data_IF_301340136627
#
_entry.id   IF_301340136627
#
_cell.length_a   1.000
_cell.length_b   1.000
_cell.length_c   1.000
_cell.angle_alpha   90.00
_cell.angle_beta   90.00
_cell.angle_gamma   90.00
#
_symmetry.space_group_name_H-M   'P 1'
#
loop_
_entity.id
_entity.type
_entity.pdbx_description
1 polymer ?
#
# COMPACT_ATOMS: atom_id res chain seq x y z
N UNK A 1 -7.32 -8.42 3.21
CA UNK A 1 -6.16 -8.17 2.29
C UNK A 1 -5.66 -9.67 1.49
N UNK A 2 -5.12 -9.49 0.46
CA UNK A 2 -5.75 -10.28 -0.63
C UNK A 2 -4.38 -10.34 -2.03
N UNK A 3 -4.22 -11.02 -2.58
CA UNK A 3 -3.45 -11.31 -3.81
C UNK A 3 -4.45 -10.96 -4.64
N UNK A 4 -4.06 -11.50 -6.20
CA UNK A 4 -4.59 -11.58 -7.58
C UNK A 4 -4.97 -13.12 -7.66
N UNK A 5 -4.54 -13.98 -6.90
CA UNK A 5 -5.21 -15.55 -6.87
C UNK A 5 -3.97 -15.95 -6.51
N UNK A 6 -3.23 -17.41 -6.87
CA UNK A 6 -1.92 -18.97 -6.38
C UNK A 6 -1.00 -18.06 -7.20
N UNK A 7 -1.26 -18.23 -8.42
CA UNK A 7 -0.49 -18.02 -9.73
C UNK A 7 -1.22 -18.00 -11.23
N UNK A 8 -0.34 -17.59 -11.97
CA UNK A 8 -0.95 -17.01 -13.20
C UNK A 8 -2.06 -17.86 -13.93
N UNK A 9 -2.01 -18.79 -14.16
CA UNK A 9 -3.47 -19.80 -14.07
C UNK A 9 -4.63 -19.86 -13.87
N UNK A 10 -4.91 -19.54 -12.06
CA UNK A 10 -5.43 -19.23 -11.14
C UNK A 10 -5.66 -17.74 -10.33
N UNK A 11 -5.72 -16.41 -11.49
CA UNK A 11 -6.35 -15.38 -10.81
C UNK A 11 -7.58 -14.89 -10.73
N UNK A 12 -8.32 -15.59 -10.13
CA UNK A 12 -9.65 -15.44 -9.40
C UNK A 12 -10.00 -14.55 -8.75
N UNK A 13 -9.37 -13.18 -8.53
CA UNK A 13 -9.24 -12.24 -7.43
C UNK A 13 -11.12 -11.32 -7.25
N UNK A 14 -11.15 -11.95 -8.73
CA UNK A 14 -12.90 -11.06 -9.29
C UNK A 14 -14.38 -11.92 -7.87
N UNK A 15 -13.62 -13.14 -8.17
CA UNK A 15 -14.75 -14.19 -7.89
C UNK A 15 -14.52 -14.09 -6.16
N UNK A 16 -13.65 -13.84 -5.99
CA UNK A 16 -12.88 -13.82 -4.21
C UNK A 16 -13.51 -12.89 -3.85
N UNK A 17 -13.46 -11.43 -4.30
CA UNK A 17 -13.87 -10.36 -4.31
C UNK A 17 -15.59 -9.72 -3.84
N UNK A 18 -16.21 -10.66 -4.53
CA UNK A 18 -17.53 -10.85 -4.00
C UNK A 18 -17.49 -11.77 -3.43
N UNK A 19 -17.31 -12.79 -3.16
CA UNK A 19 -17.59 -14.13 -2.28
C UNK A 19 -17.20 -13.47 0.02
N UNK A 20 -16.39 -12.51 -0.74
CA UNK A 20 -15.44 -11.85 0.53
C UNK A 20 -16.34 -10.80 0.60
N UNK A 21 -16.93 -10.19 0.19
CA UNK A 21 -17.96 -8.87 0.41
C UNK A 21 -19.35 -9.58 0.95
N UNK A 22 -19.72 -11.07 0.20
CA UNK A 22 -21.12 -11.66 0.96
C UNK A 22 -21.16 -11.99 2.06
N UNK A 23 -20.02 -12.59 2.45
CA UNK A 23 -19.86 -12.74 3.86
C UNK A 23 -19.78 -11.59 4.75
N UNK A 24 -19.82 -10.35 4.80
CA UNK A 24 -20.07 -9.32 5.20
C UNK A 24 -18.53 -8.62 5.98
N UNK A 25 -17.10 -8.55 4.93
CA UNK A 25 -16.12 -7.84 5.32
C UNK A 25 -16.23 -6.36 4.64
N UNK A 26 -15.75 -5.05 5.04
CA UNK A 26 -16.29 -3.84 5.50
C UNK A 26 -15.41 -3.23 4.32
N UNK A 27 -13.90 -4.25 3.85
CA UNK A 27 -13.36 -3.01 3.29
C UNK A 27 -11.73 -4.47 2.31
N UNK A 28 -11.63 -3.99 1.68
CA UNK A 28 -10.73 -5.22 0.71
C UNK A 28 -9.44 -4.13 0.20
N UNK A 29 -8.24 -4.59 0.77
CA UNK A 29 -7.19 -4.37 -0.08
C UNK A 29 -6.69 -5.20 -0.92
N UNK A 30 -6.03 -5.21 -2.51
CA UNK A 30 -5.39 -5.94 -3.36
C UNK A 30 -3.92 -5.76 -3.92
N UNK A 31 -3.14 -6.66 -3.51
CA UNK A 31 -1.55 -6.68 -4.20
C UNK A 31 -1.87 -7.21 -5.32
N UNK A 32 -1.47 -6.14 -6.31
CA UNK A 32 -1.23 -6.37 -7.79
C UNK A 32 -0.37 -7.97 -7.90
N UNK A 33 -0.05 -8.72 -7.58
CA UNK A 33 0.51 -9.34 -7.36
C UNK A 33 -0.10 -11.24 -7.35
N UNK A 34 0.17 -12.20 -7.76
CA UNK A 34 -0.18 -13.70 -7.23
C UNK A 34 1.22 -14.01 -6.21
N UNK A 35 0.09 -14.96 -5.16
CA UNK A 35 1.04 -15.35 -4.32
C UNK A 35 2.41 -15.86 -4.89
N UNK A 36 2.33 -17.16 -6.20
CA UNK A 36 3.44 -17.31 -6.98
C UNK A 36 4.86 -16.73 -7.39
N UNK A 37 4.46 -15.17 -7.31
CA UNK A 37 5.23 -14.47 -7.89
C UNK A 37 6.15 -13.35 -7.00
N UNK A 38 5.59 -14.21 -5.68
CA UNK A 38 6.45 -13.18 -4.30
C UNK A 38 6.59 -11.66 -4.60
N UNK A 39 7.91 -11.39 -4.76
CA UNK A 39 8.39 -9.64 -5.37
C UNK A 39 9.08 -9.92 -6.76
N UNK A 40 8.79 -10.71 -7.90
CA UNK A 40 8.78 -10.96 -8.89
C UNK A 40 8.42 -10.05 -9.02
N UNK A 41 8.50 -9.56 -10.88
CA UNK A 41 7.65 -8.49 -11.92
C UNK A 41 7.64 -7.48 -11.26
N UNK A 42 6.41 -6.36 -12.40
CA UNK A 42 5.85 -5.86 -11.74
C UNK A 42 4.33 -5.93 -10.72
N UNK A 43 3.85 -5.08 -10.04
CA UNK A 43 2.17 -5.45 -9.72
C UNK A 43 1.32 -4.93 -10.95
N UNK A 44 0.51 -5.67 -11.24
CA UNK A 44 -0.74 -5.88 -12.06
C UNK A 44 -1.51 -5.49 -11.65
N UNK A 45 -1.94 -3.86 -11.82
CA UNK A 45 -3.30 -3.47 -11.34
C UNK A 45 -4.30 -3.58 -11.80
N UNK A 46 -4.38 -4.13 -13.14
CA UNK A 46 -6.01 -4.41 -14.39
C UNK A 46 -6.62 -5.17 -12.99
N UNK A 47 -6.51 -5.90 -12.91
CA UNK A 47 -7.52 -6.95 -11.90
C UNK A 47 -8.20 -6.35 -11.25
N UNK A 48 -7.65 -4.99 -10.17
CA UNK A 48 -8.19 -4.48 -8.82
C UNK A 48 -8.73 -3.72 -9.62
N UNK A 49 -8.35 -2.92 -10.68
CA UNK A 49 -9.28 -2.09 -11.54
C UNK A 49 -10.69 -2.56 -12.36
N UNK A 50 -10.62 -4.04 -12.34
CA UNK A 50 -11.95 -4.64 -12.79
C UNK A 50 -13.16 -5.29 -11.62
N UNK A 51 -12.08 -5.41 -10.48
CA UNK A 51 -12.79 -5.65 -9.25
C UNK A 51 -13.71 -3.98 -8.76
N UNK A 52 -13.14 -3.26 -9.09
CA UNK A 52 -12.98 -1.51 -8.44
C UNK A 52 -14.41 -1.62 -9.21
N UNK A 53 -14.40 -1.61 -10.49
CA UNK A 53 -15.46 -1.72 -12.01
C UNK A 53 -16.69 -2.42 -11.77
N UNK A 54 -16.61 -3.28 -11.01
CA UNK A 54 -17.51 -4.60 -10.82
C UNK A 54 -19.01 -3.35 -9.84
N UNK A 55 -20.30 -3.74 -10.74
CA UNK A 55 -21.33 -2.82 -10.07
C UNK A 55 -21.83 -3.96 -8.82
N UNK A 56 -21.58 -5.09 -8.51
CA UNK A 56 -22.01 -5.41 -7.28
C UNK A 56 -20.78 -5.76 -6.09
N UNK A 57 -19.96 -4.44 -6.46
CA UNK A 57 -18.76 -4.50 -5.30
C UNK A 57 -19.21 -3.08 -4.96
N UNK A 58 -19.90 -2.98 -3.22
CA UNK A 58 -20.54 -1.91 -2.84
C UNK A 58 -18.72 -1.90 -1.91
N UNK A 59 -18.34 -2.40 -1.17
CA UNK A 59 -17.16 -2.36 -0.14
C UNK A 59 -16.30 -1.52 -0.66
N UNK A 60 -15.49 -0.79 -0.29
CA UNK A 60 -14.68 -0.15 -0.36
C UNK A 60 -13.06 -0.77 -1.05
N UNK A 61 -12.16 -0.41 -2.60
CA UNK A 61 -11.38 -1.55 -2.65
C UNK A 61 -9.90 -0.74 -2.84
N UNK A 62 -8.95 -1.04 -1.86
CA UNK A 62 -8.11 -0.41 -2.07
C UNK A 62 -6.35 -0.98 -2.63
N UNK A 63 -6.08 -0.43 -3.74
CA UNK A 63 -4.72 -1.41 -4.32
C UNK A 63 -3.11 -0.80 -3.82
N UNK A 64 -2.73 -2.11 -4.32
CA UNK A 64 -1.61 -2.41 -3.22
C UNK A 64 -0.60 -2.66 -4.30
N UNK A 65 0.90 -2.66 -4.50
CA UNK A 65 1.94 -2.95 -4.75
C UNK A 65 2.43 -1.95 -5.85
N UNK A 66 4.18 -1.51 -5.08
CA UNK A 66 5.05 -0.62 -6.11
C UNK A 66 4.54 0.48 -6.21
N UNK A 67 3.58 1.24 -5.47
CA UNK A 67 3.51 2.52 -5.23
C UNK A 67 4.74 2.86 -4.14
N UNK A 68 5.51 3.83 -4.85
CA UNK A 68 6.96 4.81 -4.43
C UNK A 68 6.64 6.15 -4.84
N UNK A 69 6.42 6.73 -5.33
CA UNK A 69 5.97 8.33 -5.90
C UNK A 69 4.58 8.66 -5.14
N UNK A 70 4.77 10.08 -5.10
CA UNK A 70 3.10 10.95 -5.43
C UNK A 70 2.36 10.86 -7.19
N UNK A 71 3.33 10.77 -8.14
CA UNK A 71 2.49 10.96 -9.49
C UNK A 71 2.42 9.16 -9.56
N UNK A 72 3.07 8.33 -9.43
CA UNK A 72 2.55 7.26 -9.05
C UNK A 72 1.41 6.82 -8.80
N UNK A 73 1.00 7.05 -7.34
CA UNK A 73 -0.15 6.90 -6.46
C UNK A 73 -1.29 8.01 -7.29
N UNK A 74 -1.11 9.02 -7.52
CA UNK A 74 -1.95 9.92 -8.29
C UNK A 74 -2.79 8.99 -9.73
N UNK A 75 -1.93 8.51 -10.37
CA UNK A 75 -1.98 8.23 -12.01
C UNK A 75 -3.10 6.83 -11.45
N UNK A 76 -2.15 5.85 -10.52
CA UNK A 76 -2.53 4.76 -10.50
C UNK A 76 -4.15 4.63 -10.05
N UNK A 77 -4.52 5.64 -8.99
CA UNK A 77 -5.87 5.87 -8.15
C UNK A 77 -6.76 6.02 -9.54
N UNK A 78 -6.14 7.17 -10.14
CA UNK A 78 -7.10 7.86 -11.60
C UNK A 78 -7.15 6.39 -12.82
N UNK A 79 -6.15 5.98 -12.74
CA UNK A 79 -6.36 4.51 -14.11
C UNK A 79 -7.10 3.52 -13.73
N UNK A 80 -7.17 3.48 -11.83
CA UNK A 80 -7.96 1.95 -11.50
C UNK A 80 -9.30 2.09 -10.71
N UNK A 81 -9.81 3.44 -10.67
CA UNK A 81 -10.49 3.91 -9.92
C UNK A 81 -10.56 3.65 -8.34
N UNK A 82 -9.68 2.93 -7.65
CA UNK A 82 -9.57 2.37 -6.16
C UNK A 82 -9.92 3.78 -5.19
N UNK A 83 -10.22 3.17 -4.41
CA UNK A 83 -11.04 4.08 -3.14
C UNK A 83 -10.33 4.76 -2.16
N UNK A 84 -8.52 3.90 -2.41
CA UNK A 84 -7.79 4.06 -1.68
C UNK A 84 -6.05 3.58 -1.70
N UNK A 85 -4.94 3.57 -1.73
CA UNK A 85 -4.00 2.94 -2.18
C UNK A 85 -3.38 2.75 -0.34
N UNK A 86 -2.41 1.48 -0.29
CA UNK A 86 -1.70 0.94 0.49
C UNK A 86 -0.31 0.59 0.15
N UNK A 87 0.73 1.65 0.97
CA UNK A 87 1.86 1.50 0.46
C UNK A 87 2.77 0.81 1.53
N UNK A 88 3.86 -0.05 1.57
CA UNK A 88 4.48 -1.25 1.98
C UNK A 88 5.77 -0.77 2.20
N UNK A 89 6.94 -1.35 1.14
CA UNK A 89 8.24 -1.46 0.81
C UNK A 89 8.72 0.45 0.98
N UNK A 90 8.16 1.31 0.28
CA UNK A 90 8.37 2.50 0.02
C UNK A 90 8.12 3.52 1.11
N UNK A 91 7.51 3.16 2.18
CA UNK A 91 7.41 3.51 3.61
C UNK A 91 8.61 3.10 4.72
N UNK A 92 9.46 2.24 4.17
CA UNK A 92 10.07 1.87 5.15
C UNK A 92 11.37 2.43 4.96
N UNK A 93 11.95 3.08 6.11
CA UNK A 93 13.05 3.95 6.17
C UNK A 93 12.65 5.76 5.63
N UNK A 94 11.37 5.72 5.28
CA UNK A 94 10.86 6.73 4.44
C UNK A 94 9.65 7.41 4.74
N UNK A 95 8.97 7.42 6.21
CA UNK A 95 7.65 7.44 5.99
C UNK A 95 7.11 9.13 6.24
N UNK A 96 8.19 9.55 5.32
CA UNK A 96 7.53 10.87 4.36
C UNK A 96 6.64 10.81 3.42
N UNK A 97 6.59 9.69 2.99
CA UNK A 97 5.14 9.63 1.40
C UNK A 97 4.50 9.68 1.39
N UNK A 98 4.15 9.26 2.53
CA UNK A 98 2.36 9.39 3.19
C UNK A 98 2.07 10.63 3.01
N UNK A 99 2.73 11.97 3.67
CA UNK A 99 2.62 13.48 3.64
C UNK A 99 2.67 13.77 2.16
N UNK A 100 4.32 14.02 1.47
CA UNK A 100 4.51 13.98 0.05
C UNK A 100 3.02 13.47 -1.16
N UNK A 101 2.28 12.35 -0.86
CA UNK A 101 1.34 11.78 -1.64
C UNK A 101 0.20 12.88 -1.09
N UNK A 102 -0.11 12.85 -0.04
CA UNK A 102 -0.95 13.80 0.27
C UNK A 102 -1.43 15.19 0.31
N UNK A 103 -0.13 15.62 -0.06
CA UNK A 103 0.50 17.01 -0.47
C UNK A 103 0.26 17.09 -1.57
N UNK A 104 0.59 16.13 -2.46
CA UNK A 104 0.66 15.84 -4.50
C UNK A 104 -0.87 16.36 -4.58
N UNK A 105 -1.66 15.17 -3.89
CA UNK A 105 -2.70 15.18 -4.55
C UNK A 105 -3.57 16.61 -4.19
N UNK A 106 -3.59 17.21 -3.24
CA UNK A 106 -4.09 18.41 -2.99
C UNK A 106 -3.99 19.37 -3.94
N UNK A 107 -2.33 19.82 -3.84
CA UNK A 107 -1.72 20.84 -4.48
C UNK A 107 -1.00 20.38 -5.63
N UNK A 108 -1.11 19.49 -6.57
CA UNK A 108 -0.44 19.16 -7.70
C UNK A 108 1.25 19.48 -7.47
N UNK A 109 1.75 19.57 -6.25
CA UNK A 109 3.19 20.18 -6.23
C UNK A 109 3.60 19.26 -5.07
N UNK A 110 5.38 19.39 -5.09
CA UNK A 110 6.08 18.74 -4.16
C UNK A 110 6.26 19.34 -3.71
N UNK A 111 6.44 18.09 -1.84
CA UNK A 111 6.80 19.05 -0.96
C UNK A 111 8.85 18.67 -0.84
N UNK A 112 9.29 19.78 -0.42
CA UNK A 112 10.82 19.50 -0.19
C UNK A 112 11.23 17.91 0.73
N UNK A 113 12.30 17.88 0.10
CA UNK A 113 12.78 16.38 0.63
C UNK A 113 13.09 16.74 1.93
N UNK A 114 12.50 15.50 2.88
CA UNK A 114 13.40 15.78 4.56
C UNK A 114 14.84 16.10 4.46
N UNK A 115 14.70 16.84 5.46
CA UNK A 115 16.05 17.10 5.36
C UNK A 115 17.26 16.30 6.27
N UNK A 116 18.39 16.52 6.90
CA UNK A 116 19.20 15.66 7.46
C UNK A 116 18.81 15.37 8.83
N UNK A 117 18.32 16.62 9.75
CA UNK A 117 17.51 17.12 11.39
C UNK A 117 16.22 16.23 11.22
N UNK A 118 15.57 16.61 10.32
CA UNK A 118 14.28 15.78 10.00
C UNK A 118 14.43 14.10 10.16
N UNK A 119 15.60 13.73 9.46
CA UNK A 119 15.85 12.52 9.18
C UNK A 119 16.40 11.75 10.80
N UNK A 120 17.19 12.33 11.20
CA UNK A 120 17.54 12.41 12.43
C UNK A 120 16.59 11.92 13.54
N UNK A 121 15.54 13.00 13.45
CA UNK A 121 14.69 13.35 14.40
C UNK A 121 13.59 12.18 14.19
N UNK A 122 13.10 11.85 13.19
CA UNK A 122 12.20 10.73 13.05
C UNK A 122 13.31 9.79 13.44
N UNK A 123 14.56 9.43 13.12
CA UNK A 123 14.87 7.77 13.67
C UNK A 123 15.24 7.85 15.35
N UNK A 124 15.56 9.09 16.26
CA UNK A 124 15.76 9.12 17.26
C UNK A 124 14.02 9.05 18.06
N UNK A 125 12.44 9.43 17.27
CA UNK A 125 11.65 8.89 17.66
C UNK A 125 10.86 7.95 17.52
N UNK A 126 11.65 6.90 16.07
CA UNK A 126 10.95 5.39 16.51
C UNK A 126 11.80 4.62 17.04
N UNK A 127 13.47 4.66 17.10
CA UNK A 127 14.15 4.32 18.41
C UNK A 127 13.05 4.22 19.62
N UNK A 128 12.86 5.41 20.18
CA UNK A 128 12.40 5.76 21.39
C UNK A 128 10.71 4.76 21.79
N UNK A 129 10.35 5.27 20.42
CA UNK A 129 9.05 4.34 20.89
C UNK A 129 9.26 2.70 20.26
N UNK A 130 9.79 2.72 19.79
CA UNK A 130 10.16 0.66 19.39
C UNK A 130 10.85 0.20 20.97
N UNK A 131 11.84 1.36 21.58
CA UNK A 131 12.16 0.77 23.44
C UNK A 131 11.02 0.19 24.17
N UNK A 132 9.99 1.80 23.71
CA UNK A 132 9.16 1.57 24.62
C UNK A 132 7.84 0.25 24.80
N UNK A 133 7.83 0.20 23.39
CA UNK A 133 6.71 -0.94 23.30
C UNK A 133 7.60 -2.12 22.89
N UNK A 134 8.80 -2.47 22.81
CA UNK A 134 9.77 -3.93 22.56
C UNK A 134 10.54 -4.31 23.65
N UNK A 135 10.62 -3.32 24.75
CA UNK A 135 11.82 -3.40 25.51
C UNK A 135 13.44 -3.38 24.99
N UNK A 136 14.54 -3.21 25.37
CA UNK A 136 16.02 -2.61 24.99
C UNK A 136 15.95 -3.49 23.89
N UNK A 137 16.02 -5.05 24.18
CA UNK A 137 16.93 -5.38 22.97
C UNK A 137 16.21 -5.70 21.78
N UNK A 138 14.83 -6.26 21.74
CA UNK A 138 13.98 -5.92 20.58
C UNK A 138 13.29 -4.76 20.03
N UNK A 139 13.53 -3.87 20.79
CA UNK A 139 13.45 -2.41 19.99
C UNK A 139 14.63 -2.00 19.65
N UNK A 140 15.91 -2.40 19.85
CA UNK A 140 17.13 -2.09 19.14
C UNK A 140 17.55 -2.69 18.06
N UNK A 141 17.17 -4.25 18.41
CA UNK A 141 17.52 -4.98 17.25
C UNK A 141 16.85 -4.54 15.91
N UNK A 142 15.58 -4.33 16.12
CA UNK A 142 14.16 -3.83 14.92
C UNK A 142 14.88 -2.40 14.19
N UNK A 143 15.58 -1.77 14.60
CA UNK A 143 16.04 -0.69 14.14
C UNK A 143 17.37 -0.75 13.30
N UNK A 144 17.53 -2.09 13.01
CA UNK A 144 18.73 -2.65 11.72
C UNK A 144 18.43 -2.17 10.66
#
# INVERSE_FOLDING_TARGET
KTRLGWDDASRNIEEVAERLQDIGIQALSIHGRTRAQLYKGEADWSLIGKVKANPRIRIPIFGNGDIDSPEKAKTYRERYGVDGIMIGRASIGHPWIFNEIKHYFRTGEHLPAPTLADRVEAARQHLSSSLEWKGKHEGVVEMR
#
